data_IF_305842010293
#
_entry.id   IF_305842010293
#
_cell.length_a   1.000
_cell.length_b   1.000
_cell.length_c   1.000
_cell.angle_alpha   90.00
_cell.angle_beta   90.00
_cell.angle_gamma   90.00
#
_symmetry.space_group_name_H-M   'P 1'
#
loop_
_entity.id
_entity.type
_entity.pdbx_description
1 polymer ?
#
# COMPACT_ATOMS: atom_id res chain seq x y z
N UNK A 1 12.27 13.79 13.87
CA UNK A 1 10.65 13.25 13.22
C UNK A 1 10.58 11.99 14.09
N UNK A 2 9.48 11.92 14.17
CA UNK A 2 8.57 10.64 14.60
C UNK A 2 8.92 9.82 13.70
N UNK A 3 8.84 8.57 13.51
CA UNK A 3 8.20 7.79 12.24
C UNK A 3 6.85 7.18 12.34
N UNK A 4 6.42 7.51 11.01
CA UNK A 4 4.85 6.59 10.88
C UNK A 4 5.06 5.63 10.72
N UNK A 5 4.40 4.87 11.87
CA UNK A 5 4.56 3.57 11.90
C UNK A 5 3.46 2.93 10.33
N UNK A 6 3.63 1.63 9.92
CA UNK A 6 2.39 1.37 9.36
C UNK A 6 2.18 -0.02 9.89
N UNK A 7 1.21 -0.73 9.52
CA UNK A 7 0.91 -1.92 9.72
C UNK A 7 -0.15 -2.52 8.50
N UNK A 8 -0.06 -3.89 8.48
CA UNK A 8 -0.88 -3.92 7.16
C UNK A 8 -0.86 -5.28 6.98
N UNK A 9 -1.89 -5.74 6.71
CA UNK A 9 -2.54 -7.62 7.08
C UNK A 9 -1.09 -8.48 6.07
N UNK A 10 -1.01 -7.72 4.99
CA UNK A 10 0.03 -8.63 3.72
C UNK A 10 1.07 -8.36 4.31
N UNK A 11 1.91 -7.97 5.59
CA UNK A 11 2.97 -8.16 6.13
C UNK A 11 3.28 -9.32 6.44
N UNK A 12 4.39 -9.99 6.78
CA UNK A 12 5.20 -11.59 6.60
C UNK A 12 4.86 -11.21 8.18
N UNK A 13 4.11 -12.86 8.64
CA UNK A 13 3.87 -12.67 10.30
C UNK A 13 2.49 -11.70 10.71
N UNK A 14 2.26 -11.14 9.82
CA UNK A 14 0.78 -10.62 10.68
C UNK A 14 0.71 -9.22 11.04
N UNK A 15 0.21 -8.40 11.14
CA UNK A 15 0.30 -6.93 11.93
C UNK A 15 1.01 -6.47 13.32
N UNK A 16 1.10 -7.63 13.89
CA UNK A 16 1.55 -7.69 15.20
C UNK A 16 3.36 -7.50 15.44
N UNK A 17 3.81 -8.48 14.19
CA UNK A 17 5.48 -8.87 13.90
C UNK A 17 6.23 -7.94 13.29
N UNK A 18 5.37 -7.29 12.03
CA UNK A 18 6.17 -6.68 10.92
C UNK A 18 5.41 -4.69 10.64
N UNK A 19 6.51 -4.41 10.59
CA UNK A 19 5.88 -3.13 10.56
C UNK A 19 6.79 -2.66 9.16
N UNK A 20 6.15 -1.59 8.41
CA UNK A 20 7.00 -0.52 7.33
C UNK A 20 6.99 1.19 8.32
N UNK A 21 8.02 1.75 7.83
CA UNK A 21 7.42 3.04 7.84
C UNK A 21 7.45 3.95 6.84
N UNK A 22 6.09 5.12 6.94
CA UNK A 22 5.68 5.41 5.80
C UNK A 22 6.40 6.82 5.16
N UNK A 23 7.20 7.44 5.97
CA UNK A 23 8.35 8.53 5.83
C UNK A 23 9.49 7.49 5.70
N UNK A 24 9.57 6.52 5.33
CA UNK A 24 10.74 5.50 5.61
C UNK A 24 10.92 4.81 4.06
N UNK A 25 11.79 4.34 3.64
CA UNK A 25 11.92 3.23 2.62
C UNK A 25 12.54 2.25 2.87
N UNK A 26 13.12 1.37 4.29
CA UNK A 26 13.11 0.34 4.61
C UNK A 26 12.25 -0.79 3.92
N UNK A 27 12.76 -1.91 4.38
CA UNK A 27 12.12 -3.27 4.24
C UNK A 27 10.86 -3.33 4.94
N UNK A 28 9.94 -4.69 5.08
CA UNK A 28 8.90 -4.83 6.37
C UNK A 28 10.75 -5.20 7.36
N UNK A 29 10.38 -4.89 8.62
CA UNK A 29 10.87 -5.14 9.75
C UNK A 29 10.47 -5.44 10.86
N UNK A 30 10.93 -6.57 11.86
CA UNK A 30 10.30 -6.52 13.30
C UNK A 30 10.97 -6.05 13.80
N UNK A 31 9.97 -5.56 15.26
CA UNK A 31 10.26 -4.98 15.98
C UNK A 31 8.96 -4.45 16.58
N UNK A 32 8.04 -5.72 17.20
CA UNK A 32 6.76 -5.61 17.74
C UNK A 32 5.90 -4.52 17.97
N UNK A 33 5.59 -4.22 16.84
CA UNK A 33 5.06 -2.40 16.41
C UNK A 33 4.68 -2.27 17.58
N UNK A 34 4.02 -2.74 19.01
CA UNK A 34 3.45 -2.13 19.90
C UNK A 34 1.61 -2.14 19.76
N UNK A 35 1.18 -3.12 18.89
CA UNK A 35 0.10 -3.31 18.74
C UNK A 35 -0.41 -4.95 18.33
N UNK A 36 -1.76 -5.34 18.90
CA UNK A 36 -2.14 -6.64 18.93
C UNK A 36 -2.52 -6.43 17.58
N UNK A 37 -3.17 -8.29 16.97
CA UNK A 37 -3.44 -8.28 16.12
C UNK A 37 -5.32 -7.61 16.01
N UNK A 38 -5.47 -6.99 14.87
CA UNK A 38 -6.33 -5.99 15.40
C UNK A 38 -7.70 -7.04 15.44
N UNK A 39 -9.03 -6.94 15.77
CA UNK A 39 -10.35 -7.57 15.96
C UNK A 39 -10.91 -7.04 14.86
N UNK A 40 -12.17 -7.34 14.26
CA UNK A 40 -13.63 -6.69 13.66
C UNK A 40 -13.79 -5.55 14.08
N UNK A 41 -14.12 -5.05 15.45
CA UNK A 41 -14.63 -3.63 15.71
C UNK A 41 -13.54 -2.97 16.89
N UNK A 42 -12.11 -3.56 17.64
CA UNK A 42 -11.00 -3.01 18.45
C UNK A 42 -9.63 -3.70 17.53
N UNK A 43 -8.47 -1.93 17.60
CA UNK A 43 -7.48 -2.22 17.19
C UNK A 43 -7.04 -1.87 18.60
N UNK A 44 -5.65 -2.71 19.11
CA UNK A 44 -5.01 -2.62 20.94
C UNK A 44 -3.63 -1.96 20.65
N UNK A 45 -3.31 -1.11 20.63
CA UNK A 45 -2.01 -0.58 21.04
C UNK A 45 -1.04 -1.18 21.77
N UNK A 46 0.38 -1.56 22.16
CA UNK A 46 0.96 -2.24 23.04
C UNK A 46 2.29 -1.57 23.05
N UNK A 47 2.95 -1.88 23.94
CA UNK A 47 5.04 -1.38 23.89
C UNK A 47 5.30 -0.27 23.78
N UNK A 48 5.76 0.22 22.57
CA UNK A 48 6.24 1.38 22.98
C UNK A 48 5.35 2.69 22.06
N UNK A 49 4.44 1.99 21.96
CA UNK A 49 3.16 3.10 21.30
C UNK A 49 2.52 3.36 22.21
N UNK A 50 2.39 2.46 22.99
CA UNK A 50 1.38 2.49 24.33
C UNK A 50 1.51 3.86 25.38
N UNK A 51 3.14 4.03 25.41
CA UNK A 51 3.81 5.07 25.91
C UNK A 51 2.77 6.39 26.60
N UNK A 52 2.81 7.03 27.70
CA UNK A 52 2.16 8.27 27.97
C UNK A 52 2.13 9.54 26.91
N UNK A 53 2.55 9.06 25.32
CA UNK A 53 2.34 10.46 24.29
C UNK A 53 1.40 10.23 24.29
N UNK A 54 0.15 11.22 23.83
CA UNK A 54 -0.66 11.37 22.56
C UNK A 54 -0.29 10.28 21.12
N UNK A 55 -0.79 9.73 20.53
CA UNK A 55 -0.80 9.00 19.51
C UNK A 55 -1.63 9.43 18.46
N UNK A 56 -1.47 9.47 17.27
CA UNK A 56 -2.84 9.71 16.48
C UNK A 56 -2.74 8.52 15.52
N UNK A 57 -3.59 7.92 15.17
CA UNK A 57 -4.03 6.32 14.75
C UNK A 57 -5.02 6.59 13.32
N UNK A 58 -4.54 6.39 12.07
CA UNK A 58 -5.73 6.50 10.95
C UNK A 58 -5.78 4.74 10.97
N UNK A 59 -7.06 4.24 11.01
CA UNK A 59 -7.37 3.13 10.86
C UNK A 59 -8.29 2.87 9.14
N UNK A 60 -8.09 1.66 8.75
CA UNK A 60 -8.60 1.48 7.11
C UNK A 60 -8.67 0.27 7.46
N UNK A 61 -10.59 -0.03 6.52
CA UNK A 61 -11.21 -1.27 6.83
C UNK A 61 -11.68 -2.02 5.07
N UNK A 62 -10.85 -3.19 4.82
CA UNK A 62 -11.48 -3.41 4.00
C UNK A 62 -13.16 -3.35 3.66
N UNK A 63 -13.82 -2.67 2.95
CA UNK A 63 -15.16 -2.91 2.62
C UNK A 63 -15.83 -3.11 0.67
N UNK A 64 -16.17 -4.36 0.53
CA UNK A 64 -16.13 -4.82 -0.32
C UNK A 64 -16.71 -3.65 -1.43
N UNK A 65 -16.37 -3.57 -2.72
CA UNK A 65 -16.73 -2.27 -3.76
C UNK A 65 -16.49 -1.14 -3.10
N UNK A 66 -15.42 -0.48 -2.68
CA UNK A 66 -15.00 0.32 -1.78
C UNK A 66 -13.60 0.48 -1.50
N UNK A 67 -13.01 -0.59 -0.79
CA UNK A 67 -11.64 -0.69 -0.36
C UNK A 67 -10.56 -1.90 -0.98
N UNK A 68 -9.86 -2.14 -1.06
CA UNK A 68 -9.06 -3.43 -0.64
C UNK A 68 -7.58 -2.81 -0.52
N UNK A 69 -7.13 -4.05 0.65
CA UNK A 69 -5.93 -3.86 0.97
C UNK A 69 -5.02 -5.70 1.07
N UNK A 70 -3.89 -5.41 0.36
CA UNK A 70 -3.41 -6.60 -0.01
C UNK A 70 -1.90 -6.72 -0.09
N UNK A 71 -1.32 -7.97 -0.78
CA UNK A 71 -0.18 -8.03 -1.41
C UNK A 71 -0.06 -9.05 -2.69
N UNK A 72 0.66 -9.06 -3.23
CA UNK A 72 1.11 -9.34 -4.51
C UNK A 72 2.64 -9.52 -4.40
N UNK A 73 3.09 -10.57 -5.87
CA UNK A 73 4.27 -10.52 -5.89
C UNK A 73 4.79 -9.64 -7.49
N UNK A 74 5.58 -9.32 -7.13
CA UNK A 74 6.24 -8.78 -8.92
C UNK A 74 6.44 -10.07 -9.30
N UNK A 75 6.70 -10.09 -11.11
CA UNK A 75 6.80 -10.76 -11.84
C UNK A 75 8.26 -10.67 -13.26
N UNK A 76 8.78 -8.95 -12.54
CA UNK A 76 9.96 -8.48 -13.47
C UNK A 76 9.16 -8.63 -15.05
N UNK A 77 8.47 -8.55 -15.70
CA UNK A 77 7.59 -7.95 -16.58
C UNK A 77 6.96 -7.10 -17.07
N UNK A 78 7.37 -6.35 -18.42
CA UNK A 78 6.15 -5.07 -18.30
C UNK A 78 4.96 -5.41 -18.92
N UNK A 79 4.62 -6.77 -18.98
CA UNK A 79 3.43 -7.70 -19.04
C UNK A 79 3.51 -8.11 -17.55
N UNK A 80 2.82 -7.11 -16.76
CA UNK A 80 2.94 -6.94 -15.27
C UNK A 80 2.18 -7.99 -14.59
N UNK A 81 2.30 -8.20 -13.30
CA UNK A 81 0.91 -8.85 -12.22
C UNK A 81 -0.27 -7.92 -12.21
N UNK A 82 -1.51 -8.74 -12.59
CA UNK A 82 -2.71 -8.50 -12.15
C UNK A 82 -3.12 -8.66 -11.01
N UNK A 83 -3.84 -7.65 -10.24
CA UNK A 83 -3.66 -7.53 -9.11
C UNK A 83 -5.31 -7.37 -9.14
N UNK A 84 -6.45 -8.49 -8.83
CA UNK A 84 -7.52 -8.47 -8.31
C UNK A 84 -7.94 -7.28 -6.83
N UNK A 85 -8.89 -6.13 -7.03
CA UNK A 85 -9.41 -5.91 -6.04
C UNK A 85 -10.87 -5.66 -6.02
N UNK A 86 -11.69 -6.52 -7.20
CA UNK A 86 -13.42 -6.24 -7.11
C UNK A 86 -14.14 -4.40 -7.48
N UNK A 87 -13.21 -3.94 -7.93
CA UNK A 87 -13.50 -2.65 -8.35
C UNK A 87 -12.29 -1.99 -8.98
N UNK A 88 -12.88 -1.30 -9.76
CA UNK A 88 -11.47 -0.04 -10.68
C UNK A 88 -11.28 1.00 -9.67
N UNK A 89 -10.09 0.39 -9.16
CA UNK A 89 -9.63 1.69 -8.29
C UNK A 89 -9.32 3.17 -9.17
N UNK A 90 -9.43 3.66 -8.43
CA UNK A 90 -9.12 5.33 -8.57
C UNK A 90 -8.10 6.31 -7.73
N UNK A 91 -7.54 5.56 -6.59
CA UNK A 91 -6.36 5.43 -6.01
C UNK A 91 -5.80 3.66 -5.62
N UNK A 92 -4.23 4.39 -5.61
CA UNK A 92 -3.48 2.56 -5.28
C UNK A 92 -2.31 3.18 -4.51
N UNK A 93 -1.24 2.83 -3.41
CA UNK A 93 -0.39 2.66 -2.24
C UNK A 93 -0.18 1.70 -2.61
N UNK A 94 1.38 2.03 -3.06
CA UNK A 94 1.84 0.57 -3.39
C UNK A 94 2.94 0.50 -2.43
N UNK A 95 3.84 -0.60 -1.56
CA UNK A 95 5.45 -0.19 -1.16
C UNK A 95 5.41 -2.25 -1.25
N UNK A 96 6.64 -2.11 -1.45
CA UNK A 96 7.76 -3.35 -1.63
C UNK A 96 8.20 -3.73 -0.05
N UNK A 97 7.90 -4.69 0.16
CA UNK A 97 7.74 -5.44 1.47
C UNK A 97 9.59 -6.15 1.90
N UNK A 98 10.08 -6.56 0.52
CA UNK A 98 11.63 -7.55 0.56
C UNK A 98 12.05 -6.51 0.56
N UNK A 99 12.50 -5.44 0.47
CA UNK A 99 13.44 -4.68 0.14
C UNK A 99 13.27 -2.97 0.29
N UNK A 100 14.38 -2.19 0.16
CA UNK A 100 14.43 -1.21 0.03
C UNK A 100 13.43 0.00 -1.14
N UNK A 101 12.48 0.20 -1.08
CA UNK A 101 11.58 1.01 -2.14
C UNK A 101 11.03 2.40 -1.44
N UNK A 102 10.89 3.16 -2.06
CA UNK A 102 9.75 4.25 -1.81
C UNK A 102 8.15 3.82 -1.86
N UNK A 103 7.12 4.50 -1.35
CA UNK A 103 6.30 4.28 -0.94
C UNK A 103 5.38 5.20 -2.17
N UNK A 104 4.52 4.42 -3.51
CA UNK A 104 4.39 4.95 -4.27
C UNK A 104 2.83 5.10 -4.77
N UNK A 105 2.46 6.55 -4.83
CA UNK A 105 1.03 6.69 -5.07
C UNK A 105 0.96 7.24 -6.62
N UNK A 106 -0.52 6.77 -6.90
CA UNK A 106 -0.89 6.54 -8.33
C UNK A 106 -2.47 7.02 -7.95
N UNK A 107 -2.70 7.85 -8.87
CA UNK A 107 -4.44 7.79 -9.14
C UNK A 107 -5.28 8.53 -10.27
N UNK A 108 -6.53 8.29 -10.82
CA UNK A 108 -6.76 8.64 -11.43
C UNK A 108 -7.57 9.95 -11.59
N UNK A 109 -6.99 11.33 -10.82
CA UNK A 109 -7.18 12.55 -11.37
C UNK A 109 -6.22 12.87 -11.85
N UNK A 110 -4.75 12.55 -11.31
CA UNK A 110 -3.76 12.92 -11.63
C UNK A 110 -3.62 12.39 -13.72
N UNK A 111 -4.10 11.18 -13.67
CA UNK A 111 -3.74 10.54 -14.81
C UNK A 111 -5.40 10.08 -14.85
N UNK A 112 -5.86 10.69 -16.10
CA UNK A 112 -7.11 10.33 -16.28
C UNK A 112 -7.79 9.03 -17.30
N UNK A 113 -6.92 8.91 -18.13
CA UNK A 113 -6.34 7.69 -19.03
C UNK A 113 -5.23 6.65 -18.39
N UNK A 114 -5.17 5.43 -18.87
CA UNK A 114 -4.68 4.58 -18.70
C UNK A 114 -3.21 4.98 -20.11
N UNK A 115 -2.15 4.70 -20.21
CA UNK A 115 -1.51 4.11 -19.15
C UNK A 115 -1.12 5.19 -17.75
N UNK A 116 -1.43 4.77 -16.34
CA UNK A 116 -1.27 5.87 -15.01
C UNK A 116 0.07 5.58 -14.79
N UNK A 117 1.11 7.43 -15.22
CA UNK A 117 2.39 7.38 -15.11
C UNK A 117 2.68 8.72 -14.25
N UNK A 118 1.83 9.33 -13.97
CA UNK A 118 1.87 10.14 -12.66
C UNK A 118 2.46 9.70 -11.53
N UNK A 119 3.56 9.77 -10.75
CA UNK A 119 3.77 9.08 -9.67
C UNK A 119 4.39 9.83 -8.39
N UNK A 120 3.80 9.74 -7.76
CA UNK A 120 4.25 10.65 -5.89
C UNK A 120 5.10 9.58 -4.91
N UNK A 121 5.90 10.33 -4.79
CA UNK A 121 6.55 9.07 -3.70
C UNK A 121 5.81 9.65 -1.98
N UNK A 122 5.47 8.89 -0.90
CA UNK A 122 4.72 9.34 0.49
C UNK A 122 5.78 9.66 1.22
N UNK A 123 7.03 8.73 1.12
CA UNK A 123 8.30 9.04 1.65
C UNK A 123 9.40 9.99 1.64
N UNK A 124 9.07 11.08 0.68
CA UNK A 124 9.99 11.79 0.55
C UNK A 124 9.10 13.15 -0.05
N UNK A 125 9.80 14.09 -0.13
CA UNK A 125 9.21 15.53 -0.84
C UNK A 125 9.62 16.08 -2.18
N UNK A 126 10.25 14.80 -2.87
CA UNK A 126 10.30 15.07 -4.28
C UNK A 126 8.74 15.05 -5.18
N UNK A 127 9.04 16.20 -6.15
CA UNK A 127 8.15 16.07 -6.78
C UNK A 127 7.43 15.34 -7.47
N UNK A 128 6.18 15.37 -8.23
CA UNK A 128 5.48 14.06 -9.01
C UNK A 128 6.77 14.06 -10.13
N UNK A 129 6.78 12.69 -10.77
CA UNK A 129 7.48 12.41 -11.75
C UNK A 129 6.58 11.30 -12.55
N UNK A 130 6.79 11.39 -13.98
CA UNK A 130 6.36 10.11 -15.15
C UNK A 130 7.23 9.17 -15.42
N UNK A 131 6.47 8.15 -14.63
CA UNK A 131 7.12 6.86 -15.22
C UNK A 131 5.88 5.87 -15.41
N UNK A 132 5.83 4.96 -16.97
CA UNK A 132 4.86 4.28 -17.28
C UNK A 132 4.73 3.54 -16.16
N UNK A 133 3.51 3.19 -15.04
CA UNK A 133 3.59 1.95 -14.03
C UNK A 133 2.29 1.04 -14.06
N UNK A 134 0.80 1.56 -14.54
CA UNK A 134 0.14 0.19 -14.11
C UNK A 134 -0.94 1.20 -14.98
N UNK A 135 -1.81 -0.05 -15.33
CA UNK A 135 -3.27 0.06 -15.80
C UNK A 135 -4.69 0.28 -14.84
N UNK A 136 -4.97 1.01 -14.34
CA UNK A 136 -6.70 0.84 -13.58
C UNK A 136 -7.46 0.11 -14.70
N UNK A 137 -7.62 -1.17 -14.23
CA UNK A 137 -9.01 -1.77 -15.21
C UNK A 137 -10.34 -1.81 -14.31
N UNK A 138 -11.33 -2.35 -14.75
CA UNK A 138 -12.76 -2.37 -14.32
C UNK A 138 -12.89 -3.57 -13.05
N UNK A 139 -11.69 -3.98 -12.45
CA UNK A 139 -11.80 -5.12 -11.38
C UNK A 139 -10.23 -5.09 -11.02
N UNK A 140 -9.62 -4.33 -10.80
CA UNK A 140 -8.19 -4.30 -10.51
C UNK A 140 -7.21 -3.69 -11.16
N UNK A 141 -6.17 -3.29 -10.69
CA UNK A 141 -4.97 -2.75 -11.25
C UNK A 141 -4.02 -3.87 -11.93
N UNK A 142 -3.11 -3.65 -12.86
CA UNK A 142 -2.13 -4.17 -13.68
C UNK A 142 -0.95 -3.60 -13.72
N UNK A 143 0.35 -3.86 -13.07
CA UNK A 143 1.41 -3.58 -13.80
C UNK A 143 1.72 -3.65 -15.21
N UNK A 144 2.60 -2.51 -15.39
CA UNK A 144 3.17 -1.88 -17.21
C UNK A 144 4.74 -1.80 -16.99
N UNK A 145 5.21 -2.25 -16.19
CA UNK A 145 6.61 -1.99 -16.02
C UNK A 145 7.81 -2.87 -15.36
N UNK A 146 8.48 -2.90 -15.24
CA UNK A 146 9.24 -4.43 -14.54
C UNK A 146 10.34 -3.86 -13.29
N UNK A 147 10.00 -2.68 -13.11
CA UNK A 147 10.67 -2.07 -12.45
C UNK A 147 10.63 -2.45 -10.60
N UNK A 148 12.17 -2.31 -10.38
CA UNK A 148 12.41 -3.61 -8.66
C UNK A 148 11.39 -2.81 -7.75
N UNK A 149 11.10 -1.62 -7.69
CA UNK A 149 10.18 -0.87 -6.34
C UNK A 149 8.80 -1.43 -6.71
N UNK A 150 7.68 -1.78 -8.02
CA UNK A 150 7.18 -1.87 -8.30
C UNK A 150 6.80 -3.18 -8.45
N UNK A 151 7.35 -4.17 -9.38
CA UNK A 151 6.96 -5.31 -10.12
C UNK A 151 8.04 -5.79 -10.36
N UNK A 152 9.41 -6.07 -9.21
CA UNK A 152 10.49 -6.95 -9.56
C UNK A 152 10.38 -8.39 -9.55
N UNK A 153 11.26 -8.88 -10.32
CA UNK A 153 10.82 -10.75 -10.04
C UNK A 153 10.83 -11.18 -8.43
N UNK A 154 10.19 -11.93 -8.33
CA UNK A 154 9.97 -12.06 -7.26
C UNK A 154 9.83 -11.68 -5.94
N UNK A 155 9.95 -10.10 -6.18
CA UNK A 155 10.04 -8.88 -4.95
C UNK A 155 8.18 -9.16 -4.78
N UNK A 156 8.40 -8.82 -2.98
CA UNK A 156 6.62 -8.93 -2.42
C UNK A 156 6.70 -7.03 -1.98
N UNK A 157 5.14 -6.88 -2.18
CA UNK A 157 4.87 -5.56 -2.18
C UNK A 157 3.51 -5.91 -1.65
N UNK A 158 3.00 -4.63 -0.71
CA UNK A 158 1.32 -4.28 -0.16
C UNK A 158 0.53 -3.01 -0.77
N UNK A 159 -0.14 -3.55 -1.03
CA UNK A 159 -0.92 -2.36 -1.53
C UNK A 159 -2.33 -1.99 -0.71
N UNK A 160 -2.30 -0.71 -1.19
CA UNK A 160 -4.06 0.13 -0.39
C UNK A 160 -4.76 0.19 -1.52
N UNK A 161 -5.82 0.27 -2.13
CA UNK A 161 -6.76 0.88 -3.01
C UNK A 161 -7.95 1.30 -2.65
N UNK A 162 -8.74 2.14 -3.75
CA UNK A 162 -9.63 2.47 -3.08
C UNK A 162 -10.33 2.69 -4.34
N UNK A 163 -12.07 2.75 -4.43
CA UNK A 163 -12.65 2.06 -5.76
C UNK A 163 -13.01 3.70 -6.29
N UNK A 164 -13.09 3.80 -7.65
CA UNK A 164 -13.19 5.37 -8.80
C UNK A 164 -14.75 5.39 -8.16
N UNK A 165 -15.53 4.29 -8.17
CA UNK A 165 -17.21 4.90 -7.99
C UNK A 165 -17.46 3.85 -7.31
N UNK A 166 -17.65 3.88 -5.63
CA UNK A 166 -17.68 3.23 -4.35
C UNK A 166 -19.16 2.55 -4.74
N UNK A 167 -19.60 1.24 -4.34
CA UNK A 167 -20.35 0.90 -4.38
C UNK A 167 -20.85 0.84 -2.40
N UNK A 168 -21.87 2.05 -2.43
CA UNK A 168 -21.98 2.25 -0.88
C UNK A 168 -23.54 1.51 -0.92
N UNK A 169 -23.38 0.06 -0.08
CA UNK A 169 -24.74 -0.58 -0.13
C UNK A 169 -25.95 0.15 1.09
N UNK A 170 -26.49 0.74 0.70
CA UNK A 170 -28.02 0.64 1.09
C UNK A 170 -27.99 -0.13 2.89
#
# INVERSE_FOLDING_TARGET
ANNWVVMHKGLTGGMDTNVLVLNGTGAEGGGGAGMAEPTSSVFTITGGLASNDNNIGYVFAEKQGFSKFGSYTGNGNADGTFIYTGFKPAYVLIKKTSGIAQWKILDNKRDTFNVVDALINASNSGAESTFTTLDFTSNGFKMRNSDADMNGSGGTYIYMAFAEAPLVGS
#
